data_IF_137444281463
#
_entry.id   IF_137444281463
#
_cell.length_a   1.000
_cell.length_b   1.000
_cell.length_c   1.000
_cell.angle_alpha   90.00
_cell.angle_beta   90.00
_cell.angle_gamma   90.00
#
_symmetry.space_group_name_H-M   'P 1'
#
loop_
_entity.id
_entity.type
_entity.pdbx_description
1 polymer ?
#
# COMPACT_ATOMS: atom_id res chain seq x y z
N UNK A 1 0.00 0.57 3.19
CA UNK A 1 0.38 1.08 4.37
C UNK A 1 -0.02 -0.42 5.66
N UNK A 2 0.49 -0.52 6.17
CA UNK A 2 0.28 -1.57 7.32
C UNK A 2 -0.26 -1.06 8.75
N UNK A 3 -0.92 -1.76 8.85
CA UNK A 3 -1.35 -1.27 10.57
C UNK A 3 -0.52 -1.84 12.03
N UNK A 4 0.07 -0.82 12.68
CA UNK A 4 0.87 -0.94 13.84
C UNK A 4 0.23 -0.45 14.78
N UNK A 5 0.86 -1.30 15.71
CA UNK A 5 0.62 -0.50 16.93
C UNK A 5 1.80 0.27 17.40
N UNK A 6 1.53 1.59 17.98
CA UNK A 6 2.30 2.44 18.56
C UNK A 6 2.98 1.49 20.11
N UNK A 7 3.93 1.30 20.41
CA UNK A 7 4.36 0.67 21.71
C UNK A 7 5.03 1.76 22.81
N UNK A 8 5.62 2.81 21.97
CA UNK A 8 5.92 3.98 22.95
C UNK A 8 6.98 5.20 21.96
N UNK A 9 6.68 6.38 22.17
CA UNK A 9 6.81 7.60 21.63
C UNK A 9 7.80 8.38 23.13
N UNK A 10 9.34 8.01 22.43
CA UNK A 10 10.33 8.86 23.39
C UNK A 10 11.13 9.74 22.35
N UNK A 11 11.50 10.70 23.08
CA UNK A 11 12.31 11.51 22.24
C UNK A 11 12.51 11.79 20.68
N UNK A 12 11.00 12.10 20.17
CA UNK A 12 10.36 11.92 18.82
C UNK A 12 10.85 10.48 18.13
N UNK A 13 11.24 9.49 18.73
CA UNK A 13 11.01 8.19 17.52
C UNK A 13 9.76 7.50 18.46
N UNK A 14 8.94 7.26 16.96
CA UNK A 14 8.07 6.12 17.95
C UNK A 14 8.39 4.58 17.50
N UNK A 15 7.89 3.90 18.64
CA UNK A 15 8.37 2.41 18.18
C UNK A 15 6.95 1.70 18.02
N UNK A 16 7.44 0.08 17.44
CA UNK A 16 6.45 -0.10 16.95
C UNK A 16 7.00 -1.81 16.81
N UNK A 17 5.86 -3.01 17.56
CA UNK A 17 6.50 -4.68 17.56
C UNK A 17 6.07 -5.12 16.23
N UNK A 18 6.48 -5.98 15.30
CA UNK A 18 6.26 -6.59 14.31
C UNK A 18 6.19 -8.08 14.09
N UNK A 19 4.77 -8.61 14.32
CA UNK A 19 4.53 -10.30 14.10
C UNK A 19 5.32 -11.05 13.25
N UNK A 20 5.66 -12.24 13.22
CA UNK A 20 6.27 -12.92 12.27
C UNK A 20 5.06 -12.59 10.93
N UNK A 21 4.27 -12.63 10.64
CA UNK A 21 3.39 -12.90 9.64
C UNK A 21 3.58 -11.33 9.16
N UNK A 22 3.75 -9.94 10.10
CA UNK A 22 3.95 -8.80 9.11
C UNK A 22 4.93 -8.42 8.42
N UNK A 23 5.94 -9.52 8.83
CA UNK A 23 7.09 -9.50 8.25
C UNK A 23 7.45 -10.13 6.86
N UNK A 24 6.69 -11.28 6.96
CA UNK A 24 6.02 -12.06 5.97
C UNK A 24 5.11 -11.66 4.75
N UNK A 25 4.61 -10.70 4.85
CA UNK A 25 3.25 -10.20 3.95
C UNK A 25 3.73 -8.38 3.42
N UNK A 26 4.87 -8.54 4.19
CA UNK A 26 5.52 -6.74 3.76
C UNK A 26 6.39 -6.49 3.57
N UNK A 27 6.87 -5.31 3.33
CA UNK A 27 8.92 -5.19 2.77
C UNK A 27 9.20 -4.51 4.55
N UNK A 28 8.15 -4.41 5.55
CA UNK A 28 8.76 -4.28 6.65
C UNK A 28 10.29 -5.04 7.09
N UNK A 29 10.16 -6.25 6.75
CA UNK A 29 11.43 -6.95 6.90
C UNK A 29 12.29 -6.65 6.41
N UNK A 30 11.96 -5.82 5.45
CA UNK A 30 14.22 -5.70 4.31
C UNK A 30 13.91 -4.39 4.90
N UNK A 31 13.28 -2.88 5.39
CA UNK A 31 13.64 -2.13 5.99
C UNK A 31 15.41 -2.00 6.44
N UNK A 32 15.81 -1.18 6.30
CA UNK A 32 17.55 -0.85 6.61
C UNK A 32 17.76 0.58 7.28
N UNK A 33 18.29 0.67 8.75
CA UNK A 33 18.76 1.39 9.37
C UNK A 33 18.71 2.96 8.71
N UNK A 34 17.86 4.31 8.74
CA UNK A 34 17.81 5.25 8.27
C UNK A 34 16.87 5.11 6.88
N UNK A 35 16.30 4.12 6.44
CA UNK A 35 15.44 3.74 5.34
C UNK A 35 14.20 4.94 5.55
N UNK A 36 13.68 5.94 4.81
CA UNK A 36 12.57 7.00 5.35
C UNK A 36 11.25 6.23 4.70
N UNK A 37 10.38 6.27 5.52
CA UNK A 37 8.89 5.74 5.33
C UNK A 37 7.96 6.40 6.04
N UNK A 38 7.03 6.56 5.03
CA UNK A 38 5.79 6.95 5.27
C UNK A 38 4.97 6.69 6.29
N UNK A 39 4.60 7.87 6.96
CA UNK A 39 3.58 7.57 8.16
C UNK A 39 2.23 7.98 8.16
N UNK A 40 1.10 7.28 8.33
CA UNK A 40 -0.28 7.55 8.79
C UNK A 40 -0.48 7.68 9.64
N UNK A 41 -1.49 8.56 10.12
CA UNK A 41 -2.03 7.93 11.79
C UNK A 41 -3.45 7.97 11.06
N UNK A 42 -3.87 6.83 12.07
CA UNK A 42 -5.37 6.22 11.96
C UNK A 42 -6.28 7.21 12.21
N UNK A 43 -7.37 6.91 11.20
CA UNK A 43 -8.37 8.06 10.43
C UNK A 43 -9.35 8.15 11.94
N UNK A 44 -9.86 9.16 12.30
CA UNK A 44 -10.60 9.70 13.59
C UNK A 44 -11.83 9.27 13.29
N UNK A 45 -12.47 9.26 14.29
CA UNK A 45 -14.03 8.54 14.34
C UNK A 45 -15.13 9.91 13.47
N UNK A 46 -14.92 10.57 13.60
CA UNK A 46 -15.38 11.74 13.06
C UNK A 46 -14.78 12.48 12.13
N UNK A 47 -13.57 12.09 11.36
CA UNK A 47 -12.57 11.83 10.07
C UNK A 47 -13.60 11.68 8.94
N UNK A 48 -13.29 12.03 7.73
CA UNK A 48 -13.73 11.86 6.18
C UNK A 48 -12.59 11.00 5.52
N UNK A 49 -13.37 9.81 4.95
CA UNK A 49 -13.19 9.36 3.98
C UNK A 49 -12.33 9.89 3.15
N UNK A 50 -10.89 9.71 2.64
CA UNK A 50 -10.02 9.52 1.65
C UNK A 50 -10.22 8.88 0.26
N UNK A 51 -10.57 7.76 0.42
CA UNK A 51 -10.73 6.61 -0.59
C UNK A 51 -11.65 5.79 0.01
N UNK A 52 -11.29 4.53 0.00
CA UNK A 52 -12.14 3.40 1.04
C UNK A 52 -11.40 2.81 1.82
N UNK A 53 -12.46 2.31 3.03
CA UNK A 53 -11.50 1.76 3.78
C UNK A 53 -10.36 0.80 3.97
N UNK A 54 -9.48 1.34 4.08
CA UNK A 54 -8.06 0.59 4.55
C UNK A 54 -7.46 0.59 5.86
N UNK A 55 -7.66 -0.90 5.94
CA UNK A 55 -7.48 -1.22 7.48
C UNK A 55 -6.38 -1.42 7.51
N UNK A 56 -5.36 -1.72 7.29
CA UNK A 56 -3.54 -1.82 7.03
C UNK A 56 -3.34 -3.28 7.03
N UNK A 57 -4.32 -4.49 6.99
CA UNK A 57 -3.90 -5.87 7.07
C UNK A 57 -3.69 -5.94 5.58
N UNK A 58 -1.98 -6.16 5.55
CA UNK A 58 -1.70 -6.64 4.24
C UNK A 58 -1.80 -8.14 4.08
N UNK A 59 -2.25 -8.21 2.78
CA UNK A 59 -2.40 -9.53 2.16
C UNK A 59 -1.16 -10.34 1.67
N UNK A 60 -0.32 -9.16 0.69
CA UNK A 60 0.64 -9.87 0.39
C UNK A 60 1.86 -8.85 -0.13
N UNK A 61 2.86 -9.05 -0.60
CA UNK A 61 4.08 -8.23 -1.73
C UNK A 61 3.26 -8.24 -3.50
N UNK A 62 3.54 -7.55 -3.88
CA UNK A 62 3.55 -7.09 -5.54
C UNK A 62 5.08 -6.53 -5.54
N UNK A 63 5.25 -6.53 -7.32
CA UNK A 63 6.25 -5.87 -7.58
C UNK A 63 5.50 -4.77 -8.62
N UNK A 64 6.43 -3.90 -8.30
CA UNK A 64 6.33 -2.76 -9.63
C UNK A 64 7.21 -3.42 -10.68
N UNK A 65 6.31 -3.20 -11.63
CA UNK A 65 6.47 -3.69 -13.19
C UNK A 65 6.82 -2.28 -14.31
N UNK A 66 6.18 -2.05 -15.11
CA UNK A 66 6.14 -1.65 -16.48
C UNK A 66 5.60 0.21 -15.64
N UNK A 67 6.55 1.03 -15.46
CA UNK A 67 5.70 2.41 -15.31
C UNK A 67 5.91 3.38 -17.01
N UNK A 68 4.37 3.91 -16.97
CA UNK A 68 4.27 4.67 -18.44
C UNK A 68 3.93 5.83 -18.31
N UNK A 69 4.21 7.06 -18.59
CA UNK A 69 3.48 8.36 -18.65
C UNK A 69 2.30 8.77 -19.37
N UNK A 70 0.98 9.03 -19.40
CA UNK A 70 0.31 9.44 -20.17
C UNK A 70 -0.31 10.71 -19.67
N UNK A 71 -0.30 11.65 -20.56
CA UNK A 71 -0.10 13.55 -19.95
C UNK A 71 0.61 13.29 -18.59
N UNK A 72 0.33 14.33 -17.63
CA UNK A 72 0.61 14.27 -16.08
C UNK A 72 0.20 12.98 -15.26
N UNK A 73 -0.19 12.20 -16.08
CA UNK A 73 -0.58 10.86 -15.08
C UNK A 73 0.32 9.73 -15.45
N UNK A 74 0.04 8.93 -14.11
CA UNK A 74 1.61 8.08 -14.75
C UNK A 74 0.66 6.27 -14.54
N UNK A 75 0.86 5.71 -15.81
CA UNK A 75 0.50 3.92 -15.63
C UNK A 75 1.34 3.01 -14.44
N UNK A 76 0.80 2.60 -13.65
CA UNK A 76 1.54 1.77 -13.36
C UNK A 76 1.40 0.41 -12.79
N UNK A 77 2.08 -0.67 -14.00
CA UNK A 77 1.74 -1.49 -13.54
C UNK A 77 2.27 -2.37 -12.25
N UNK A 78 1.21 -3.45 -11.60
CA UNK A 78 1.85 -4.27 -10.50
C UNK A 78 1.67 -5.49 -10.65
N UNK A 79 2.74 -6.48 -10.63
CA UNK A 79 2.71 -8.01 -10.53
C UNK A 79 1.87 -7.91 -9.34
N UNK A 80 1.32 -9.04 -8.66
CA UNK A 80 0.97 -9.67 -8.04
C UNK A 80 0.70 -11.69 -8.00
N UNK A 81 1.18 -12.11 -6.88
CA UNK A 81 0.91 -12.86 -6.69
C UNK A 81 -0.29 -13.74 -7.00
N UNK A 82 -0.02 -15.23 -7.40
CA UNK A 82 -1.47 -15.71 -8.41
C UNK A 82 -2.88 -15.84 -7.08
N UNK A 83 -2.20 -16.14 -5.63
CA UNK A 83 -3.07 -16.35 -4.61
C UNK A 83 -4.00 -14.72 -4.28
N UNK A 84 -3.17 -13.95 -4.77
CA UNK A 84 -3.78 -12.71 -4.14
C UNK A 84 -4.93 -12.40 -5.64
N UNK A 85 -5.30 -12.84 -7.22
CA UNK A 85 -5.73 -12.55 -7.93
C UNK A 85 -7.58 -12.81 -7.70
N UNK A 86 -7.88 -13.70 -7.08
CA UNK A 86 -9.26 -13.20 -6.51
C UNK A 86 -9.86 -12.47 -6.02
N UNK A 87 -9.26 -11.57 -5.17
CA UNK A 87 -9.43 -10.25 -4.40
C UNK A 87 -8.98 -9.11 -5.25
N UNK A 88 -8.95 -8.71 -6.38
CA UNK A 88 -8.77 -7.90 -7.67
C UNK A 88 -9.88 -7.97 -8.45
N UNK A 89 -10.42 -6.81 -8.81
CA UNK A 89 -11.64 -6.47 -9.22
C UNK A 89 -11.23 -5.23 -10.47
N UNK A 90 -11.35 -5.40 -11.15
CA UNK A 90 -11.51 -3.97 -12.36
C UNK A 90 -12.42 -3.42 -11.89
N UNK A 91 -11.70 -1.76 -11.85
CA UNK A 91 -12.84 -0.63 -11.28
C UNK A 91 -13.08 -1.00 -9.96
N UNK A 92 -12.57 -2.07 -8.59
CA UNK A 92 -12.52 -1.82 -7.47
C UNK A 92 -10.96 -1.20 -6.77
N UNK A 93 -11.34 -0.88 -5.77
CA UNK A 93 -10.21 0.02 -4.98
C UNK A 93 -9.48 -1.15 -4.53
N UNK A 94 -8.23 -0.66 -4.63
CA UNK A 94 -6.84 -1.33 -3.93
C UNK A 94 -5.80 -0.13 -2.84
N UNK A 95 -5.46 -1.27 -1.87
CA UNK A 95 -4.52 -0.14 -1.28
C UNK A 95 -3.33 -0.56 -1.70
N UNK A 96 -2.67 0.45 -2.07
CA UNK A 96 -0.64 -0.31 -2.70
C UNK A 96 -0.16 0.82 -1.77
N UNK A 97 0.76 0.23 -1.33
CA UNK A 97 1.77 1.27 -0.11
C UNK A 97 0.93 2.02 0.86
N UNK A 98 -0.05 1.74 0.84
CA UNK A 98 -1.12 2.46 1.53
C UNK A 98 -1.98 3.76 1.31
N UNK A 99 -1.79 3.59 -0.12
CA UNK A 99 -2.43 4.29 -0.71
C UNK A 99 -4.09 3.97 -1.43
N UNK A 100 -4.92 4.59 -1.52
CA UNK A 100 -6.00 4.34 -1.55
C UNK A 100 -5.84 4.41 -3.12
N UNK A 101 -6.15 3.43 -4.13
CA UNK A 101 -6.22 3.44 -5.49
C UNK A 101 -7.33 2.95 -6.13
N UNK A 102 -7.63 2.53 -7.34
CA UNK A 102 -8.53 2.15 -8.58
C UNK A 102 -8.01 1.48 -9.45
N UNK A 103 -8.09 -0.13 -9.37
CA UNK A 103 -8.10 -0.99 -10.26
C UNK A 103 -8.41 -0.58 -11.66
N UNK A 104 -7.21 0.08 -12.46
CA UNK A 104 -7.82 0.49 -13.54
C UNK A 104 -8.25 -0.95 -14.87
N UNK A 105 -7.11 -1.68 -14.66
CA UNK A 105 -7.50 -3.19 -15.42
C UNK A 105 -6.73 -3.85 -14.61
N UNK A 106 -7.29 -5.43 -14.95
CA UNK A 106 -6.69 -6.39 -14.60
C UNK A 106 -6.13 -7.42 -15.77
N UNK A 107 -4.99 -8.07 -15.42
CA UNK A 107 -4.69 -9.11 -16.26
C UNK A 107 -4.23 -10.54 -15.20
N UNK A 108 -3.91 -11.34 -15.74
CA UNK A 108 -3.23 -12.78 -14.66
C UNK A 108 -2.01 -12.17 -13.75
N UNK A 109 -1.97 -12.30 -12.65
CA UNK A 109 -0.71 -11.83 -12.01
C UNK A 109 -0.73 -10.46 -12.22
N UNK A 110 -1.46 -9.81 -12.36
CA UNK A 110 -0.70 -8.08 -12.97
C UNK A 110 -2.55 -7.35 -13.06
N UNK A 111 -2.16 -6.70 -12.49
CA UNK A 111 -3.20 -5.01 -12.45
C UNK A 111 -2.43 -3.96 -13.08
N UNK A 112 -3.64 -2.77 -12.79
CA UNK A 112 -2.61 -1.28 -13.48
C UNK A 112 -3.41 -0.55 -12.94
N UNK A 113 -2.99 0.51 -12.00
CA UNK A 113 -3.60 1.41 -11.55
C UNK A 113 -2.91 2.85 -12.30
N UNK A 114 -3.87 3.57 -12.54
CA UNK A 114 -3.38 5.05 -12.80
C UNK A 114 -2.73 6.28 -11.78
N UNK A 115 -2.01 6.66 -11.74
CA UNK A 115 -1.53 7.82 -10.56
C UNK A 115 -1.65 9.36 -11.04
N UNK A 116 -2.25 10.13 -10.68
CA UNK A 116 -2.44 11.32 -10.68
C UNK A 116 -0.93 12.28 -10.15
N UNK A 117 -0.54 13.47 -10.25
CA UNK A 117 0.55 14.20 -10.44
C UNK A 117 0.68 14.42 -9.04
N UNK A 118 -0.73 14.78 -8.00
CA UNK A 118 -1.07 14.82 -6.66
C UNK A 118 -0.37 13.44 -5.66
N UNK A 119 -0.46 12.59 -6.64
CA UNK A 119 -0.47 11.32 -5.50
C UNK A 119 1.01 10.80 -6.01
N UNK A 120 1.74 11.46 -6.75
CA UNK A 120 3.14 11.02 -7.51
C UNK A 120 3.93 11.55 -6.77
#
# INVERSE_FOLDING_TARGET
>A
GCCLTVTAIEDGEMRADIGPETVRVTTLGLLRRDQPVNLERAIRGDGRFGGHFVQGHVDGIGNIGEIREDGDARWVGVRIPASLERYVVGKGSIPIAGISLTVARVAPSRLEVMIIPFTW
#
